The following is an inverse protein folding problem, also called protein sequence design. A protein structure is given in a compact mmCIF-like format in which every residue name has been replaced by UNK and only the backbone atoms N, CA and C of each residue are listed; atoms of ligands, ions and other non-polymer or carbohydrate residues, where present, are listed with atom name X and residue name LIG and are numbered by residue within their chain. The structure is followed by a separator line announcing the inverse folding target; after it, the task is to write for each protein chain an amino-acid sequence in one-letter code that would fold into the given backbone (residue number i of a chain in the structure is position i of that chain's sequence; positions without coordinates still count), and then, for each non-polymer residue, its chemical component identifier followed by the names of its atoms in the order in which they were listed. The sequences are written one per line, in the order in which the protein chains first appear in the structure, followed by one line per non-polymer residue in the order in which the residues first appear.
data_IF_986908474662
#
_entry.id   IF_986908474662
#
_cell.length_a   1.000
_cell.length_b   1.000
_cell.length_c   1.000
_cell.angle_alpha   90.00
_cell.angle_beta   90.00
_cell.angle_gamma   90.00
#
_symmetry.space_group_name_H-M   'P 1'
#
loop_
_entity.id
_entity.type
_entity.pdbx_description
1 polymer ?
#
# COMPACT_ATOMS: atom_id res chain seq x y z
N UNK A 1 15.48 12.04 -0.58
CA UNK A 1 14.86 12.71 -0.97
C UNK A 1 13.08 11.76 -0.30
N UNK A 2 12.69 12.91 0.63
CA UNK A 2 11.71 11.83 1.52
C UNK A 2 10.26 12.39 0.80
N UNK A 3 9.73 11.66 0.40
CA UNK A 3 8.54 11.74 -0.35
C UNK A 3 7.43 11.88 0.47
N UNK A 4 6.78 13.13 0.50
CA UNK A 4 5.83 13.31 1.54
C UNK A 4 4.13 12.40 0.72
N UNK A 5 4.31 10.92 1.01
CA UNK A 5 2.91 10.24 1.40
C UNK A 5 1.73 10.98 2.35
N UNK A 6 0.76 11.30 1.29
CA UNK A 6 -0.15 12.19 2.10
C UNK A 6 -1.20 10.93 3.22
N UNK A 7 -0.78 11.15 4.62
CA UNK A 7 -1.21 10.53 5.60
C UNK A 7 -2.70 10.45 5.92
N UNK A 8 -3.34 11.11 5.49
CA UNK A 8 -5.09 11.57 5.72
C UNK A 8 -5.83 11.70 4.56
N UNK A 9 -6.75 11.01 4.70
CA UNK A 9 -7.35 10.97 3.54
C UNK A 9 -7.13 11.43 2.41
N UNK A 10 -7.30 10.11 1.41
CA UNK A 10 -6.86 9.74 0.19
C UNK A 10 -8.00 9.27 -0.67
N UNK A 11 -8.10 10.24 -1.77
CA UNK A 11 -8.60 9.27 -2.79
C UNK A 11 -8.13 7.96 -3.15
N UNK A 12 -8.80 7.30 -3.69
CA UNK A 12 -8.37 5.46 -4.52
C UNK A 12 -7.32 5.88 -5.61
N UNK A 13 -7.68 6.91 -6.15
CA UNK A 13 -6.48 7.42 -7.31
C UNK A 13 -5.32 7.96 -6.33
N UNK A 14 -5.18 8.40 -5.50
CA UNK A 14 -3.71 8.71 -5.11
C UNK A 14 -3.08 7.84 -4.19
N UNK A 15 -4.04 6.82 -3.10
CA UNK A 15 -3.54 5.98 -2.86
C UNK A 15 -2.99 4.54 -3.99
N UNK A 16 -3.35 4.27 -5.23
CA UNK A 16 -2.96 3.58 -6.13
C UNK A 16 -1.72 4.04 -6.77
N UNK A 17 -1.97 5.58 -7.14
CA UNK A 17 -0.71 6.29 -7.72
C UNK A 17 0.73 5.70 -6.26
N UNK A 18 0.56 6.40 -4.85
CA UNK A 18 1.25 6.19 -4.14
C UNK A 18 1.73 4.60 -3.69
N UNK A 19 0.99 3.64 -3.98
CA UNK A 19 1.29 1.90 -4.20
C UNK A 19 2.33 1.60 -5.13
N UNK A 20 1.99 2.65 -6.65
CA UNK A 20 3.11 2.10 -7.50
C UNK A 20 4.31 2.95 -7.39
N UNK A 21 4.49 3.91 -6.62
CA UNK A 21 5.20 4.50 -6.15
C UNK A 21 6.33 4.13 -5.37
N UNK A 22 6.02 4.00 -3.85
CA UNK A 22 6.06 3.02 -2.77
C UNK A 22 7.01 1.47 -3.78
N UNK A 23 6.61 0.55 -4.68
CA UNK A 23 6.82 -0.77 -4.84
C UNK A 23 8.12 0.05 -6.06
N UNK A 24 7.82 0.97 -6.66
CA UNK A 24 9.22 1.11 -7.72
C UNK A 24 10.50 1.81 -6.84
N UNK A 25 10.24 2.21 -6.17
CA UNK A 25 11.30 3.08 -4.93
C UNK A 25 11.99 1.63 -4.09
N UNK A 26 10.96 1.05 -3.35
CA UNK A 26 11.40 -0.46 -2.97
C UNK A 26 12.70 -1.04 -3.69
N UNK A 27 12.21 -1.36 -4.92
CA UNK A 27 12.83 -2.06 -6.49
C UNK A 27 14.27 -1.38 -6.68
N UNK A 28 14.26 -0.01 -6.75
CA UNK A 28 14.83 0.57 -7.01
C UNK A 28 16.16 1.01 -5.56
N UNK A 29 15.58 0.14 -4.48
CA UNK A 29 16.43 0.51 -3.36
C UNK A 29 16.65 2.19 -2.79
N UNK A 30 15.82 2.37 -3.13
CA UNK A 30 15.92 4.05 -2.71
C UNK A 30 14.97 4.24 -1.72
N UNK A 31 14.04 3.13 -0.87
CA UNK A 31 13.27 3.45 0.32
C UNK A 31 13.63 2.22 0.94
N UNK A 32 13.84 1.82 2.13
CA UNK A 32 14.28 1.07 3.45
C UNK A 32 12.67 0.40 3.34
N UNK A 33 12.77 -1.08 3.63
CA UNK A 33 11.98 -1.57 4.01
C UNK A 33 10.76 -1.10 5.07
N UNK A 34 11.44 -0.57 6.58
CA UNK A 34 11.20 -0.05 7.59
C UNK A 34 10.08 1.38 6.74
N UNK A 35 10.71 2.04 5.81
CA UNK A 35 9.93 3.25 5.79
C UNK A 35 8.19 2.71 4.82
N UNK A 36 8.49 2.47 3.81
CA UNK A 36 7.53 1.41 3.97
C UNK A 36 6.30 0.58 4.17
N UNK A 37 6.90 0.00 5.42
CA UNK A 37 6.30 -0.84 6.24
C UNK A 37 5.25 0.48 7.07
N UNK A 38 5.89 1.47 7.55
CA UNK A 38 5.53 2.84 7.92
C UNK A 38 4.07 3.53 7.22
N UNK A 39 4.76 3.84 6.10
CA UNK A 39 3.38 3.85 5.36
C UNK A 39 2.57 3.29 5.02
N UNK A 40 2.56 1.41 4.78
CA UNK A 40 1.43 0.70 4.95
C UNK A 40 0.87 1.04 5.86
N UNK A 41 1.26 0.95 7.22
CA UNK A 41 0.69 0.96 8.79
C UNK A 41 -0.23 1.81 8.67
N UNK A 42 0.38 3.34 8.15
CA UNK A 42 -0.33 4.63 8.13
C UNK A 42 -1.37 4.28 7.64
N UNK A 43 -1.40 4.00 5.91
CA UNK A 43 -2.92 3.29 5.13
C UNK A 43 -3.17 2.36 5.69
N UNK A 44 -3.41 1.45 6.55
CA UNK A 44 -3.64 0.71 6.77
C UNK A 44 -4.69 1.34 8.00
N UNK A 45 -4.08 2.06 8.96
CA UNK A 45 -5.33 2.68 9.56
C UNK A 45 -5.89 4.11 9.30
N UNK A 46 -5.71 4.69 8.43
CA UNK A 46 -6.33 6.30 7.84
C UNK A 46 -7.39 5.67 6.73
N UNK A 47 -6.96 5.31 6.33
CA UNK A 47 -7.56 4.21 4.83
C UNK A 47 -7.81 3.00 4.73
N UNK A 48 -8.63 2.02 5.38
CA UNK A 48 -9.04 0.65 5.63
C UNK A 48 -10.03 0.13 4.32
N UNK A 49 -10.68 1.05 4.16
CA UNK A 49 -11.91 0.55 3.33
C UNK A 49 -11.25 0.43 1.73
N UNK A 50 -10.05 1.88 1.89
CA UNK A 50 -9.53 1.81 0.16
C UNK A 50 -8.80 0.59 0.32
N UNK A 51 -7.71 0.28 1.06
CA UNK A 51 -6.62 -0.07 0.44
C UNK A 51 -6.82 -2.00 0.97
N UNK A 52 -7.69 -2.11 2.14
CA UNK A 52 -7.77 -4.05 2.26
C UNK A 52 -9.07 -4.56 1.94
N UNK A 53 -9.62 -5.37 1.14
CA UNK A 53 -10.72 -6.16 1.88
C UNK A 53 -11.44 -6.36 2.85
N UNK A 54 -12.13 -5.44 3.35
CA UNK A 54 -13.20 -5.68 4.59
C UNK A 54 -14.61 -6.11 4.27
N UNK A 55 -15.02 -5.93 2.95
CA UNK A 55 -15.93 -6.72 2.93
C UNK A 55 -16.13 -7.76 2.63
N UNK A 56 -15.07 -8.52 1.76
CA UNK A 56 -14.81 -9.88 1.63
C UNK A 56 -14.11 -10.77 2.15
N UNK A 57 -14.28 -10.11 4.11
CA UNK A 57 -14.05 -11.28 4.87
C UNK A 57 -12.70 -11.39 4.98
N UNK A 58 -11.85 -10.69 4.28
CA UNK A 58 -10.23 -10.52 4.15
C UNK A 58 -10.00 -9.60 4.85
N UNK A 59 -9.81 -9.27 5.93
CA UNK A 59 -9.68 -8.12 6.22
C UNK A 59 -8.04 -7.74 6.39
N UNK A 60 -6.87 -7.93 5.84
CA UNK A 60 -5.90 -8.34 5.93
C UNK A 60 -5.06 -8.25 4.42
N UNK A 61 -6.67 -8.80 3.62
CA UNK A 61 -6.29 -8.72 2.21
C UNK A 61 -6.18 -7.49 1.23
N UNK A 62 -4.99 -7.12 0.70
CA UNK A 62 -5.35 -5.91 -0.60
C UNK A 62 -6.92 -5.91 -1.19
N UNK A 63 -7.36 -5.09 -1.45
CA UNK A 63 -8.84 -5.05 -1.94
C UNK A 63 -8.34 -5.29 -3.52
N UNK A 64 -9.23 -6.21 -4.25
CA UNK A 64 -9.63 -6.30 -5.57
C UNK A 64 -9.70 -5.89 -6.35
N UNK A 65 -9.75 -4.40 -6.40
CA UNK A 65 -9.72 -3.38 -7.48
C UNK A 65 -9.06 -2.94 -7.22
N UNK A 66 -7.59 -2.72 -5.86
CA UNK A 66 -6.62 -2.12 -5.75
C UNK A 66 -5.55 -3.10 -6.19
N UNK A 67 -5.55 -3.82 -6.50
CA UNK A 67 -4.61 -5.28 -7.08
C UNK A 67 -4.63 -4.58 -8.24
N UNK A 68 -6.31 -4.82 -8.97
CA UNK A 68 -6.27 -4.73 -10.67
C UNK A 68 -5.42 -3.34 -11.06
N UNK A 69 -5.78 -2.65 -10.39
CA UNK A 69 -5.34 -0.98 -10.48
C UNK A 69 -3.54 -0.81 -10.56
N UNK A 70 -2.95 -1.62 -9.39
CA UNK A 70 -1.52 -1.53 -9.33
C UNK A 70 -0.52 -2.51 -9.69
N UNK A 71 -1.70 -3.51 -10.62
CA UNK A 71 -0.79 -4.87 -11.34
C UNK A 71 -0.27 -6.15 -10.36
N UNK A 72 -0.33 -6.68 -10.79
CA UNK A 72 0.07 -8.50 -10.19
C UNK A 72 1.58 -7.99 -9.22
N UNK A 73 1.90 -7.78 -10.31
CA UNK A 73 3.79 -8.05 -9.82
C UNK A 73 3.52 -7.09 -8.47
N UNK A 74 3.10 -5.56 -8.76
CA UNK A 74 3.28 -4.65 -7.23
C UNK A 74 1.92 -5.38 -6.09
N UNK A 75 1.06 -6.21 -6.43
CA UNK A 75 0.38 -6.54 -5.75
C UNK A 75 0.71 -7.49 -4.74
N UNK A 76 1.39 -8.48 -5.63
CA UNK A 76 2.57 -9.79 -4.71
C UNK A 76 3.39 -8.56 -3.98
N UNK A 77 3.74 -7.67 -4.07
CA UNK A 77 5.13 -7.10 -2.92
C UNK A 77 4.59 -6.46 -1.69
N UNK A 78 3.69 -5.76 -2.44
CA UNK A 78 2.55 -4.32 -1.50
C UNK A 78 1.82 -5.71 -0.37
N UNK A 79 1.45 -6.74 -0.79
CA UNK A 79 0.96 -7.86 0.15
C UNK A 79 1.71 -8.50 1.00
N UNK A 80 3.08 -8.86 0.62
CA UNK A 80 4.14 -9.34 1.62
C UNK A 80 4.52 -8.19 2.29
N UNK A 81 4.82 -7.00 2.16
CA UNK A 81 4.90 -5.77 3.07
C UNK A 81 4.04 -5.51 4.20
N UNK A 82 2.72 -5.82 3.36
CA UNK A 82 1.85 -6.18 4.64
C UNK A 82 2.12 -7.29 5.43
N UNK A 83 1.68 -8.09 5.14
CA UNK A 83 1.87 -9.34 6.22
C UNK A 83 2.94 -9.76 7.11
N UNK A 84 3.79 -8.42 6.25
CA UNK A 84 4.77 -8.36 7.58
C UNK A 84 4.93 -7.21 8.44
N UNK A 85 3.92 -6.51 8.58
CA UNK A 85 3.48 -5.28 9.06
C UNK A 85 2.57 -5.43 10.08
N UNK A 86 2.03 -6.86 10.77
CA UNK A 86 1.29 -7.19 11.84
C UNK A 86 2.58 -7.93 13.13
#
# INVERSE_FOLDING_TARGET
MFVSYPAVYMTRGELVAGLKQLTDEYKLKSATEDEIREVLSLWKKNCPNLLLDIEGHRPNELAPRVKKLIGAKRSVVIQTLLDMSD
#
